data_IF_325437099608
#
_entry.id   IF_325437099608
#
_cell.length_a   1.000
_cell.length_b   1.000
_cell.length_c   1.000
_cell.angle_alpha   90.00
_cell.angle_beta   90.00
_cell.angle_gamma   90.00
#
_symmetry.space_group_name_H-M   'P 1'
#
loop_
_entity.id
_entity.type
_entity.pdbx_description
1 polymer ?
#
# COMPACT_ATOMS: atom_id res chain seq x y z
N UNK A 1 -10.87 11.28 -10.52
CA UNK A 1 -11.08 12.82 -10.85
C UNK A 1 -11.77 12.93 -12.36
N UNK A 2 -12.55 13.85 -12.71
CA UNK A 2 -13.30 14.32 -13.62
C UNK A 2 -12.05 15.35 -14.34
N UNK A 3 -11.83 14.95 -15.80
CA UNK A 3 -11.06 15.32 -16.28
C UNK A 3 -11.31 15.78 -18.03
N UNK A 4 -10.98 16.89 -18.41
CA UNK A 4 -11.01 17.32 -20.41
C UNK A 4 -9.98 16.53 -20.53
N UNK A 5 -9.95 15.75 -21.59
CA UNK A 5 -8.82 15.02 -22.41
C UNK A 5 -8.98 15.39 -24.05
N UNK A 6 -7.77 16.29 -24.61
CA UNK A 6 -7.46 16.71 -25.63
C UNK A 6 -5.85 16.61 -26.30
N UNK A 7 -5.72 17.23 -27.52
CA UNK A 7 -4.18 17.31 -27.95
C UNK A 7 -3.41 18.31 -27.32
N UNK A 8 -4.13 19.48 -26.34
CA UNK A 8 -3.41 19.65 -25.14
C UNK A 8 -2.67 19.34 -24.06
N UNK A 9 -3.22 17.91 -23.56
CA UNK A 9 -3.20 17.04 -22.50
C UNK A 9 -4.29 16.53 -21.87
N UNK A 10 -3.87 16.12 -20.56
CA UNK A 10 -5.20 15.96 -19.29
C UNK A 10 -5.32 16.85 -18.36
N UNK A 11 -6.74 17.63 -18.56
CA UNK A 11 -6.92 19.27 -17.60
C UNK A 11 -8.06 18.76 -16.46
N UNK A 12 -7.45 18.33 -15.53
CA UNK A 12 -8.50 18.05 -13.89
C UNK A 12 -9.53 18.98 -13.87
N UNK A 13 -10.80 18.77 -14.13
CA UNK A 13 -12.21 19.69 -13.85
C UNK A 13 -12.51 19.85 -12.34
N UNK A 14 -12.56 20.83 -12.04
CA UNK A 14 -12.04 21.53 -10.24
C UNK A 14 -13.83 21.33 -9.80
N UNK A 15 -13.73 20.31 -8.65
CA UNK A 15 -14.98 19.52 -7.73
C UNK A 15 -15.06 20.41 -6.58
N UNK A 16 -15.88 20.19 -5.97
CA UNK A 16 -16.61 20.48 -4.55
C UNK A 16 -16.21 19.91 -3.63
N UNK A 17 -14.55 19.07 -4.03
CA UNK A 17 -14.42 17.64 -2.98
C UNK A 17 -15.39 17.27 -2.38
N UNK A 18 -14.77 16.45 -1.34
CA UNK A 18 -15.32 15.37 -0.73
C UNK A 18 -15.59 15.71 0.67
N UNK A 19 -16.87 15.00 1.53
CA UNK A 19 -16.79 15.58 3.02
C UNK A 19 -15.90 14.51 3.96
N UNK A 20 -15.41 15.40 4.74
CA UNK A 20 -14.67 15.75 5.85
C UNK A 20 -14.48 14.19 6.24
N UNK A 21 -14.94 13.36 6.35
CA UNK A 21 -15.45 12.13 6.76
C UNK A 21 -15.11 11.11 6.25
N UNK A 22 -15.64 11.44 5.33
CA UNK A 22 -15.16 10.09 4.12
C UNK A 22 -13.85 10.50 3.59
N UNK A 23 -12.63 11.80 3.59
CA UNK A 23 -11.54 11.93 3.25
C UNK A 23 -10.85 11.60 4.32
N UNK A 24 -10.95 11.53 5.55
CA UNK A 24 -10.49 10.62 6.57
C UNK A 24 -10.15 9.06 6.51
N UNK A 25 -11.40 8.37 6.02
CA UNK A 25 -11.59 6.99 5.95
C UNK A 25 -10.51 6.63 4.71
N UNK A 26 -10.37 7.37 3.34
CA UNK A 26 -9.86 7.08 2.49
C UNK A 26 -8.24 7.42 2.50
N UNK A 27 -7.80 8.20 3.60
CA UNK A 27 -6.24 8.27 4.14
C UNK A 27 -6.07 7.34 4.41
N UNK A 28 -7.26 6.84 6.09
CA UNK A 28 -6.47 5.70 6.39
C UNK A 28 -6.70 4.18 6.07
N UNK A 29 -7.42 3.93 5.46
CA UNK A 29 -7.98 3.09 4.24
C UNK A 29 -7.10 3.04 3.34
N UNK A 30 -6.76 3.60 2.24
CA UNK A 30 -6.21 3.67 1.02
C UNK A 30 -5.43 3.82 0.67
N UNK A 31 -4.80 5.58 1.41
CA UNK A 31 -3.53 5.91 0.92
C UNK A 31 -2.22 6.07 1.97
N UNK A 32 -2.66 5.56 3.58
CA UNK A 32 -1.25 5.06 4.35
C UNK A 32 -0.89 3.73 3.65
N UNK A 33 -2.14 2.74 3.52
CA UNK A 33 -1.17 1.45 3.03
C UNK A 33 -0.16 1.46 1.81
N UNK A 34 -0.89 2.41 0.80
CA UNK A 34 -0.26 2.67 -0.41
C UNK A 34 1.21 3.28 -0.18
N UNK A 35 1.35 4.20 0.58
CA UNK A 35 2.83 5.07 0.84
C UNK A 35 3.55 3.45 1.22
N UNK A 36 2.73 2.76 2.53
CA UNK A 36 3.49 1.91 3.41
C UNK A 36 4.15 1.05 2.08
N UNK A 37 2.97 0.68 0.70
CA UNK A 37 3.42 -0.71 -0.20
C UNK A 37 4.83 -0.18 -0.73
N UNK A 38 4.46 1.31 -1.25
CA UNK A 38 5.41 2.02 -2.18
C UNK A 38 7.21 1.96 -1.03
N UNK A 39 7.01 2.45 -0.28
CA UNK A 39 8.20 2.43 0.18
C UNK A 39 8.68 1.39 0.73
N UNK A 40 7.84 0.16 1.22
CA UNK A 40 8.12 -1.02 1.07
C UNK A 40 9.35 -1.47 -0.41
N UNK A 41 8.51 -1.60 -1.40
CA UNK A 41 9.24 -1.97 -2.67
C UNK A 41 10.11 -1.23 -2.86
N UNK A 42 10.56 0.40 -3.00
CA UNK A 42 11.79 1.10 -3.44
C UNK A 42 12.65 0.69 -2.31
N UNK A 43 12.46 0.72 -0.63
CA UNK A 43 13.55 0.54 0.01
C UNK A 43 14.12 -0.76 0.25
N UNK A 44 13.21 -1.69 -0.30
CA UNK A 44 13.54 -3.58 0.11
C UNK A 44 13.52 -3.93 1.47
N UNK A 45 13.10 -2.76 2.66
CA UNK A 45 12.98 -3.03 3.68
C UNK A 45 12.09 -4.01 4.11
N UNK A 46 11.68 -5.27 4.60
CA UNK A 46 11.46 -5.95 5.45
C UNK A 46 9.99 -5.89 6.18
N UNK A 47 10.80 -4.66 7.03
CA UNK A 47 10.03 -4.18 8.04
C UNK A 47 8.83 -3.34 7.68
N UNK A 48 8.86 -2.59 6.60
CA UNK A 48 7.89 -2.05 6.11
C UNK A 48 6.92 -3.25 5.37
N UNK A 49 7.14 -3.95 4.81
CA UNK A 49 6.03 -5.17 4.64
C UNK A 49 5.29 -5.61 5.98
N UNK A 50 6.00 -5.73 6.86
CA UNK A 50 5.85 -6.18 8.33
C UNK A 50 4.70 -5.47 8.76
N UNK A 51 4.80 -3.82 8.53
CA UNK A 51 4.29 -2.62 9.29
C UNK A 51 2.62 -2.77 8.26
N UNK A 52 2.83 -3.35 7.23
CA UNK A 52 1.95 -2.87 5.78
C UNK A 52 0.86 -4.06 6.80
N UNK A 53 1.45 -5.30 6.72
CA UNK A 53 0.38 -6.41 7.44
C UNK A 53 0.02 -6.21 8.24
N UNK A 54 0.72 -5.46 9.80
CA UNK A 54 0.09 -4.98 10.86
C UNK A 54 -1.11 -4.14 10.81
N UNK A 55 -1.35 -3.23 9.73
CA UNK A 55 -2.65 -2.05 9.74
C UNK A 55 -3.43 -3.48 8.83
N UNK A 56 -3.60 -4.22 8.67
CA UNK A 56 -4.70 -4.74 8.45
C UNK A 56 -5.81 -5.24 9.54
N UNK A 57 -6.97 -5.13 9.49
CA UNK A 57 -7.93 -5.41 10.88
C UNK A 57 -7.99 -6.85 10.94
N UNK A 58 -7.30 -7.64 10.33
CA UNK A 58 -7.77 -9.71 10.83
C UNK A 58 -6.28 -9.67 11.15
N UNK A 59 -5.45 -8.91 11.41
CA UNK A 59 -3.83 -9.21 11.40
C UNK A 59 -4.67 -9.33 13.35
N UNK A 60 -3.89 -9.95 14.35
CA UNK A 60 -4.50 -10.13 15.68
C UNK A 60 -3.78 -10.29 16.56
N UNK A 61 -1.91 -10.87 16.29
CA UNK A 61 -1.01 -10.33 16.64
C UNK A 61 0.16 -10.36 15.64
N UNK A 62 1.92 -9.69 16.24
CA UNK A 62 2.23 -9.27 15.31
C UNK A 62 3.60 -11.04 14.94
N UNK A 63 3.61 -12.00 15.37
CA UNK A 63 3.35 -13.24 15.59
C UNK A 63 2.94 -13.87 13.88
N UNK A 64 1.36 -13.31 14.09
CA UNK A 64 0.97 -13.93 13.07
C UNK A 64 1.00 -13.16 11.52
N UNK A 65 1.92 -12.04 11.63
CA UNK A 65 2.36 -10.85 10.65
C UNK A 65 3.24 -11.92 10.07
N UNK A 66 4.18 -12.28 11.44
CA UNK A 66 5.92 -11.96 10.40
C UNK A 66 5.69 -13.75 10.04
N UNK A 67 4.50 -14.68 10.74
CA UNK A 67 4.46 -15.81 9.54
C UNK A 67 3.69 -16.08 8.73
N UNK A 68 2.98 -15.26 8.25
CA UNK A 68 2.54 -14.77 6.80
C UNK A 68 3.50 -14.90 5.97
N UNK A 69 4.01 -13.33 6.13
CA UNK A 69 5.30 -12.91 5.61
C UNK A 69 6.63 -13.53 5.41
N UNK A 70 6.62 -14.39 6.29
CA UNK A 70 7.72 -15.62 5.94
C UNK A 70 7.12 -16.91 5.17
N UNK A 71 6.41 -16.73 5.22
CA UNK A 71 5.21 -18.59 4.38
C UNK A 71 5.59 -17.70 2.98
N UNK A 72 4.71 -16.50 2.50
CA UNK A 72 4.84 -15.69 1.50
C UNK A 72 6.21 -15.68 0.85
N UNK A 73 7.06 -15.10 1.14
CA UNK A 73 8.68 -15.09 0.95
C UNK A 73 9.13 -16.22 0.18
N UNK A 74 8.70 -17.18 1.19
CA UNK A 74 9.47 -18.89 1.66
C UNK A 74 8.97 -19.56 0.32
N UNK A 75 7.99 -18.91 -0.36
CA UNK A 75 7.35 -19.57 -2.07
C UNK A 75 8.09 -19.51 -2.99
N UNK A 76 8.14 -20.94 -3.54
CA UNK A 76 9.48 -21.59 -4.50
C UNK A 76 9.40 -20.44 -5.73
N UNK A 77 8.66 -19.68 -6.23
CA UNK A 77 8.57 -18.61 -7.46
C UNK A 77 8.90 -17.48 -6.69
N UNK A 78 9.08 -17.14 -5.50
CA UNK A 78 9.62 -15.71 -4.56
C UNK A 78 11.10 -15.32 -4.85
N UNK A 79 11.57 -16.15 -5.32
CA UNK A 79 13.08 -15.67 -5.11
C UNK A 79 13.84 -14.44 -5.29
N UNK A 80 12.91 -13.90 -6.28
CA UNK A 80 13.50 -12.14 -6.76
C UNK A 80 12.83 -11.49 -5.46
N UNK A 81 11.95 -11.76 -5.28
CA UNK A 81 10.94 -11.06 -4.00
C UNK A 81 11.99 -11.11 -2.65
N UNK A 82 12.35 -12.41 -2.52
CA UNK A 82 13.68 -13.03 -1.01
C UNK A 82 14.75 -11.59 -1.17
N UNK A 83 15.62 -11.85 -2.50
CA UNK A 83 16.33 -11.07 -2.83
C UNK A 83 15.96 -9.62 -2.68
N UNK A 84 15.15 -8.89 -3.04
CA UNK A 84 14.52 -7.62 -2.98
C UNK A 84 14.65 -7.24 -1.21
N UNK A 85 13.84 -8.10 -0.60
CA UNK A 85 13.48 -7.56 0.78
C UNK A 85 14.46 -8.52 1.68
N UNK A 86 15.83 -8.33 1.36
CA UNK A 86 16.65 -9.25 2.72
C UNK A 86 17.17 -8.18 3.29
#
# INVERSE_FOLDING_TARGET
MPALVSKRGIQGIKTDGLPGPLISYILRDRVAPTEVELKAYESGKREMLLQLILMDPWTKSEEQAKDLLEDILALPYHEEMRKHYN
#
